data_IF_995333701401
#
_entry.id   IF_995333701401
#
_cell.length_a   1.000
_cell.length_b   1.000
_cell.length_c   1.000
_cell.angle_alpha   90.00
_cell.angle_beta   90.00
_cell.angle_gamma   90.00
#
_symmetry.space_group_name_H-M   'P 1'
#
loop_
_entity.id
_entity.type
_entity.pdbx_description
1 polymer ?
#
# COMPACT_ATOMS: atom_id res chain seq x y z
N UNK A 1 -15.24 -15.65 7.22
CA UNK A 1 -14.07 -15.55 8.48
C UNK A 1 -12.94 -15.13 7.65
N UNK A 2 -13.12 -15.96 6.37
CA UNK A 2 -11.14 -16.23 5.57
C UNK A 2 -11.45 -14.50 5.05
N UNK A 3 -12.34 -14.74 4.14
CA UNK A 3 -13.05 -13.40 2.86
C UNK A 3 -12.98 -11.92 3.50
N UNK A 4 -13.27 -11.91 5.34
CA UNK A 4 -13.51 -10.84 6.18
C UNK A 4 -11.68 -10.26 6.52
N UNK A 5 -11.05 -11.57 6.78
CA UNK A 5 -9.56 -11.41 6.70
C UNK A 5 -8.48 -10.84 5.46
N UNK A 6 -9.45 -11.07 4.63
CA UNK A 6 -8.71 -10.83 3.35
C UNK A 6 -9.16 -8.99 3.27
N UNK A 7 -10.06 -8.94 3.69
CA UNK A 7 -10.92 -7.39 3.00
C UNK A 7 -9.94 -6.42 4.19
N UNK A 8 -9.72 -7.41 5.55
CA UNK A 8 -8.84 -6.52 6.58
C UNK A 8 -7.63 -6.58 6.30
N UNK A 9 -6.96 -7.52 5.74
CA UNK A 9 -5.71 -7.09 5.24
C UNK A 9 -5.75 -6.14 4.12
N UNK A 10 -6.23 -6.57 3.34
CA UNK A 10 -6.08 -5.14 1.76
C UNK A 10 -6.74 -3.65 2.45
N UNK A 11 -7.47 -3.57 3.22
CA UNK A 11 -7.44 -2.37 3.76
C UNK A 11 -6.66 -1.96 4.60
N UNK A 12 -6.15 -2.63 5.58
CA UNK A 12 -5.09 -2.92 6.36
C UNK A 12 -3.73 -1.70 5.53
N UNK A 13 -3.11 -2.40 4.48
CA UNK A 13 -2.27 -1.93 3.39
C UNK A 13 -2.71 -0.84 2.82
N UNK A 14 -3.88 -0.52 2.13
CA UNK A 14 -4.41 1.10 1.70
C UNK A 14 -3.76 1.66 3.37
N UNK A 15 -4.07 1.94 4.21
CA UNK A 15 -4.08 2.45 5.55
C UNK A 15 -2.45 2.96 5.71
N UNK A 16 -1.97 1.79 5.14
CA UNK A 16 -0.23 2.13 6.08
C UNK A 16 0.12 2.28 4.87
N UNK A 17 0.30 2.40 3.55
CA UNK A 17 0.84 3.36 2.25
C UNK A 17 0.25 4.56 2.46
N UNK A 18 -0.80 4.84 2.66
CA UNK A 18 -1.39 6.48 3.00
C UNK A 18 -0.27 6.98 3.86
N UNK A 19 -0.40 6.31 4.89
CA UNK A 19 0.78 7.23 6.33
C UNK A 19 2.12 7.14 5.99
N UNK A 20 2.56 6.15 5.03
CA UNK A 20 3.85 6.07 4.52
C UNK A 20 4.02 7.56 3.30
N UNK A 21 3.05 7.40 2.60
CA UNK A 21 3.26 8.71 1.68
C UNK A 21 3.18 10.06 2.51
N UNK A 22 2.39 10.04 3.61
CA UNK A 22 2.37 10.88 4.25
C UNK A 22 3.56 11.76 5.21
N UNK A 23 3.78 10.19 5.65
CA UNK A 23 5.27 10.74 6.77
C UNK A 23 6.30 11.03 5.69
N UNK A 24 6.53 10.46 4.71
CA UNK A 24 7.52 10.77 3.99
C UNK A 24 7.34 11.95 2.70
N UNK A 25 5.99 12.55 2.91
CA UNK A 25 6.08 13.89 1.86
C UNK A 25 6.11 13.40 0.08
N UNK A 26 5.46 11.96 0.18
CA UNK A 26 4.73 11.44 -1.39
C UNK A 26 3.84 11.48 -1.46
N UNK A 27 3.50 12.33 -2.81
CA UNK A 27 2.00 12.03 -3.41
C UNK A 27 1.63 11.09 -3.91
N UNK A 28 0.16 10.25 -4.06
CA UNK A 28 -0.05 9.59 -4.67
C UNK A 28 0.10 9.12 -5.91
N UNK A 29 0.82 10.77 -6.69
CA UNK A 29 0.63 10.82 -8.58
C UNK A 29 2.05 9.97 -8.18
N UNK A 30 3.34 10.39 -7.21
CA UNK A 30 4.62 10.09 -7.51
C UNK A 30 4.33 8.82 -7.39
N UNK A 31 3.51 7.87 -6.37
CA UNK A 31 3.83 6.82 -6.87
C UNK A 31 3.46 5.47 -7.05
N UNK A 32 1.87 6.10 -7.85
CA UNK A 32 1.32 5.85 -9.32
C UNK A 32 2.81 5.49 -10.35
N UNK A 33 3.55 6.39 -10.32
CA UNK A 33 4.50 6.87 -11.35
C UNK A 33 5.42 5.44 -11.40
N UNK A 34 5.92 5.44 -9.69
CA UNK A 34 6.70 4.19 -9.53
C UNK A 34 6.54 2.86 -9.77
N UNK A 35 5.09 2.70 -9.46
CA UNK A 35 4.49 1.54 -10.22
C UNK A 35 4.07 1.33 -11.46
N UNK A 36 4.25 2.13 -12.45
CA UNK A 36 4.05 2.53 -13.65
C UNK A 36 2.21 1.98 -13.75
N UNK A 37 1.66 2.82 -13.25
CA UNK A 37 -0.05 2.78 -13.07
C UNK A 37 -0.70 3.90 -12.96
N UNK A 38 -1.81 3.85 -13.72
CA UNK A 38 -2.65 5.15 -13.58
C UNK A 38 -2.84 5.95 -12.34
N UNK A 39 -3.22 7.58 -12.43
CA UNK A 39 -3.74 7.67 -11.06
C UNK A 39 -5.12 7.29 -11.09
N UNK A 40 -5.75 6.63 -11.93
CA UNK A 40 -7.34 6.23 -11.25
C UNK A 40 -7.11 4.74 -11.00
N UNK A 41 -5.75 3.99 -11.32
CA UNK A 41 -5.66 2.78 -10.68
C UNK A 41 -5.47 3.09 -9.58
N UNK A 42 -4.35 3.55 -9.53
CA UNK A 42 -4.29 4.10 -7.74
C UNK A 42 -5.08 4.14 -7.33
N UNK A 43 -6.02 4.83 -7.36
CA UNK A 43 -7.13 5.19 -6.40
C UNK A 43 -8.11 4.39 -6.13
N UNK A 44 -8.10 3.59 -7.16
CA UNK A 44 -9.05 2.07 -6.77
C UNK A 44 -8.11 1.35 -6.08
N UNK A 45 -7.02 1.10 -6.27
CA UNK A 45 -6.41 0.47 -5.34
C UNK A 45 -6.28 1.06 -3.72
N UNK A 46 -6.88 2.42 -3.26
CA UNK A 46 -6.76 2.64 -2.19
C UNK A 46 -8.09 2.64 -1.95
N UNK A 47 -8.69 2.92 -2.57
CA UNK A 47 -10.58 2.66 -2.01
C UNK A 47 -10.96 1.73 -1.83
N UNK A 48 -10.38 0.25 -2.13
CA UNK A 48 -10.23 -0.93 -2.15
C UNK A 48 -11.40 -1.70 -2.82
N UNK A 49 -11.73 -0.84 -4.23
CA UNK A 49 -12.24 -1.17 -5.18
C UNK A 49 -11.62 -2.20 -6.23
N UNK A 50 -10.20 -2.31 -5.79
CA UNK A 50 -9.07 -2.75 -6.80
C UNK A 50 -7.51 -3.38 -5.54
N UNK A 51 -7.12 -4.23 -5.83
CA UNK A 51 -6.04 -4.99 -4.79
C UNK A 51 -5.04 -4.72 -5.00
N UNK A 52 -3.99 -4.83 -4.37
CA UNK A 52 -2.18 -4.23 -5.10
C UNK A 52 -2.19 -5.57 -5.12
N UNK A 53 -0.78 -5.83 -6.31
CA UNK A 53 -0.59 -7.42 -6.27
C UNK A 53 0.44 -7.54 -5.34
N UNK A 54 0.93 -8.81 -5.20
CA UNK A 54 1.86 -8.51 -4.86
C UNK A 54 3.30 -8.31 -5.44
N UNK A 55 3.57 -8.45 -6.27
CA UNK A 55 4.38 -7.55 -6.73
C UNK A 55 4.57 -5.73 -6.58
N UNK A 56 3.31 -5.12 -5.93
CA UNK A 56 3.42 -3.68 -6.06
C UNK A 56 3.46 -3.73 -5.02
N UNK A 57 3.32 -4.49 -3.68
CA UNK A 57 3.13 -4.38 -2.51
C UNK A 57 4.84 -4.34 -2.49
N UNK A 58 5.70 -5.42 -2.65
CA UNK A 58 7.35 -5.51 -2.76
C UNK A 58 7.49 -4.59 -3.54
N UNK A 59 7.51 -3.62 -4.56
CA UNK A 59 7.63 -2.48 -4.62
C UNK A 59 7.65 -1.19 -3.89
N UNK A 60 6.34 -0.89 -3.19
CA UNK A 60 6.38 -0.19 -1.88
C UNK A 60 7.07 -0.25 -1.32
N UNK A 61 7.05 -1.42 -0.88
CA UNK A 61 8.19 -1.65 0.59
C UNK A 61 9.51 -0.99 0.03
N UNK A 62 9.89 -1.79 -1.05
CA UNK A 62 11.37 -1.64 -1.78
C UNK A 62 11.85 0.38 -1.43
N UNK A 63 10.52 0.86 -2.37
CA UNK A 63 10.25 2.16 -2.16
C UNK A 63 10.49 3.25 -0.74
N UNK A 64 9.59 2.62 0.36
CA UNK A 64 9.51 3.24 1.49
C UNK A 64 11.06 2.43 2.33
N UNK A 65 11.30 1.67 2.05
CA UNK A 65 12.77 0.71 2.81
C UNK A 65 11.43 0.42 4.19
N UNK A 66 10.83 -0.53 3.73
CA UNK A 66 9.75 -1.25 5.09
C UNK A 66 9.34 -2.88 4.36
N UNK A 67 8.93 -3.35 5.24
CA UNK A 67 8.82 -5.17 5.14
C UNK A 67 7.48 -4.79 4.33
N UNK A 68 7.41 -6.07 3.76
CA UNK A 68 6.06 -6.53 3.05
C UNK A 68 5.11 -6.78 4.38
N UNK A 69 5.50 -7.58 5.13
CA UNK A 69 5.04 -7.45 6.13
C UNK A 69 4.39 -7.10 7.01
N UNK A 70 4.76 -5.44 6.87
CA UNK A 70 4.35 -3.75 7.96
C UNK A 70 3.05 -3.71 6.82
N UNK A 71 2.93 -3.71 5.27
CA UNK A 71 2.65 -3.09 4.81
C UNK A 71 1.12 -4.10 4.91
N UNK A 72 1.33 -5.39 4.73
CA UNK A 72 0.02 -6.50 5.09
C UNK A 72 -0.56 -6.12 6.54
N UNK A 73 0.47 -5.62 7.38
CA UNK A 73 -0.48 -5.69 8.59
C UNK A 73 -0.04 -7.11 9.48
N UNK A 74 1.10 -7.51 9.09
CA UNK A 74 1.35 -8.75 10.05
C UNK A 74 2.67 -8.43 10.72
N UNK A 75 3.39 -7.15 11.05
CA UNK A 75 4.21 -7.13 11.93
C UNK A 75 3.75 -4.84 11.80
N UNK A 76 4.13 -4.23 13.33
CA UNK A 76 4.34 -3.32 13.30
C UNK A 76 4.65 -2.53 12.32
N UNK A 77 3.93 -1.44 11.92
CA UNK A 77 4.17 0.00 11.00
C UNK A 77 5.91 0.69 11.11
N UNK A 78 7.12 0.73 11.07
CA UNK A 78 7.72 1.36 11.71
C UNK A 78 7.90 3.17 10.32
N UNK A 79 7.51 4.00 11.16
CA UNK A 79 7.43 5.31 10.57
C UNK A 79 8.43 6.02 10.95
N UNK A 80 9.41 6.61 10.09
CA UNK A 80 10.70 6.92 10.32
C UNK A 80 10.84 8.39 9.99
#
# INVERSE_FOLDING_TARGET
>A
MQSMTSQIVAAGAATAIDLLCKSNHVTRAELSRELHITRSAMSQKMTGKSVFTLRQIRQIADYFDVSVDSLLGREPLEVK
#
